data_IF_034973236882
#
_entry.id   IF_034973236882
#
_cell.length_a   1.000
_cell.length_b   1.000
_cell.length_c   1.000
_cell.angle_alpha   90.00
_cell.angle_beta   90.00
_cell.angle_gamma   90.00
#
_symmetry.space_group_name_H-M   'P 1'
#
loop_
_entity.id
_entity.type
_entity.pdbx_description
1 polymer ?
#
# COMPACT_ATOMS: atom_id res chain seq x y z
N UNK A 1 3.95 -1.00 -5.30
CA UNK A 1 3.71 -1.64 -7.14
C UNK A 1 2.75 -0.42 -7.08
N UNK A 2 2.62 -0.02 -8.46
CA UNK A 2 1.55 0.61 -9.07
C UNK A 2 0.42 -0.43 -10.33
N UNK A 3 -1.00 0.15 -10.10
CA UNK A 3 -2.02 -0.47 -11.15
C UNK A 3 -0.92 -0.88 -12.37
N UNK A 4 -1.00 -1.71 -13.12
CA UNK A 4 -0.46 -2.18 -14.53
C UNK A 4 -1.50 -1.93 -15.12
N UNK A 5 -1.75 -0.79 -16.01
CA UNK A 5 -2.64 -0.53 -17.09
C UNK A 5 -3.06 -1.60 -18.05
N UNK A 6 -3.70 -2.14 -17.99
CA UNK A 6 -4.22 -3.17 -19.22
C UNK A 6 -4.90 -2.61 -20.32
N UNK A 7 -3.88 -2.84 -21.53
CA UNK A 7 -4.57 -2.06 -23.07
C UNK A 7 -5.92 -2.72 -23.73
N UNK A 8 -5.79 -3.55 -23.23
CA UNK A 8 -7.37 -4.52 -23.55
C UNK A 8 -7.64 -5.57 -22.68
N UNK A 9 -9.34 -5.95 -22.51
CA UNK A 9 -9.30 -6.63 -21.96
C UNK A 9 -9.32 -7.78 -21.84
N UNK A 10 -8.61 -8.41 -23.05
CA UNK A 10 -8.50 -10.12 -23.56
C UNK A 10 -7.09 -10.02 -22.33
N UNK A 11 -6.54 -8.42 -21.81
CA UNK A 11 -4.94 -9.13 -20.58
C UNK A 11 -5.77 -9.08 -19.23
N UNK A 12 -6.81 -9.10 -18.73
CA UNK A 12 -7.21 -9.42 -17.84
C UNK A 12 -8.12 -11.11 -17.47
N UNK A 13 -7.40 -11.46 -16.60
CA UNK A 13 -7.78 -13.13 -16.07
C UNK A 13 -9.10 -12.73 -14.63
N UNK A 14 -8.85 -11.51 -13.99
CA UNK A 14 -9.76 -11.58 -13.14
C UNK A 14 -11.56 -11.57 -13.48
N UNK A 15 -12.06 -12.26 -13.12
CA UNK A 15 -13.69 -13.14 -13.25
C UNK A 15 -14.78 -11.35 -13.11
N UNK A 16 -14.20 -11.21 -12.30
CA UNK A 16 -15.09 -10.18 -11.70
C UNK A 16 -14.81 -8.85 -12.13
N UNK A 17 -13.79 -8.64 -12.91
CA UNK A 17 -13.37 -7.53 -13.63
C UNK A 17 -13.91 -7.69 -15.22
N UNK A 18 -13.68 -8.90 -15.57
CA UNK A 18 -14.76 -9.30 -16.93
C UNK A 18 -16.12 -8.89 -16.79
N UNK A 19 -16.90 -9.41 -15.73
CA UNK A 19 -18.07 -9.33 -15.57
C UNK A 19 -18.45 -7.65 -15.40
N UNK A 20 -17.80 -6.94 -14.90
CA UNK A 20 -17.88 -5.30 -14.48
C UNK A 20 -17.95 -4.27 -15.67
N UNK A 21 -16.88 -4.89 -16.74
CA UNK A 21 -16.47 -4.77 -18.07
C UNK A 21 -18.09 -4.32 -18.57
N UNK A 22 -18.46 -6.38 -18.61
CA UNK A 22 -19.71 -6.43 -19.34
C UNK A 22 -20.51 -5.29 -18.96
N UNK A 23 -20.68 -5.39 -17.79
CA UNK A 23 -21.98 -4.57 -16.79
C UNK A 23 -22.14 -3.00 -17.57
N UNK A 24 -20.54 -2.65 -17.21
CA UNK A 24 -20.17 -1.11 -17.99
C UNK A 24 -20.65 -0.87 -19.03
N UNK A 25 -20.93 -1.86 -20.58
CA UNK A 25 -21.05 -1.88 -21.63
C UNK A 25 -22.76 -2.21 -21.70
N UNK A 26 -23.06 -2.51 -20.92
CA UNK A 26 -24.75 -2.92 -20.65
C UNK A 26 -25.22 -1.67 -20.33
N UNK A 27 -24.47 -0.75 -19.26
CA UNK A 27 -24.56 0.63 -18.88
C UNK A 27 -24.85 1.34 -20.44
N UNK A 28 -24.43 1.35 -21.54
CA UNK A 28 -24.00 2.31 -22.51
C UNK A 28 -22.63 2.70 -22.50
N UNK A 29 -21.72 2.42 -21.52
CA UNK A 29 -20.17 3.27 -21.91
C UNK A 29 -19.81 2.65 -23.15
N UNK A 30 -18.32 3.22 -23.66
CA UNK A 30 -17.88 2.84 -24.26
C UNK A 30 -16.41 1.87 -24.48
N UNK A 31 -15.97 1.09 -24.80
CA UNK A 31 -14.70 -0.08 -24.28
C UNK A 31 -13.92 0.53 -23.78
N UNK A 32 -13.56 1.54 -24.62
CA UNK A 32 -12.42 2.52 -23.90
C UNK A 32 -12.54 2.77 -22.33
N UNK A 33 -13.99 3.93 -22.08
CA UNK A 33 -14.25 3.78 -20.97
C UNK A 33 -14.76 2.69 -19.58
N UNK A 34 -15.41 1.47 -20.08
CA UNK A 34 -15.47 0.26 -19.40
C UNK A 34 -14.10 0.07 -18.89
N UNK A 35 -13.14 0.02 -20.11
CA UNK A 35 -11.91 -0.84 -19.76
C UNK A 35 -11.39 0.31 -18.72
N UNK A 36 -11.14 1.39 -18.76
CA UNK A 36 -10.82 2.59 -17.89
C UNK A 36 -10.86 2.46 -16.65
N UNK A 37 -12.34 2.28 -16.37
CA UNK A 37 -13.05 2.28 -15.49
C UNK A 37 -12.88 0.54 -14.36
N UNK A 38 -12.63 -0.50 -15.08
CA UNK A 38 -12.60 -1.55 -14.20
C UNK A 38 -10.66 -1.72 -14.22
N UNK A 39 -9.99 -1.29 -14.50
CA UNK A 39 -8.25 -1.30 -14.53
C UNK A 39 -8.03 -0.66 -13.05
N UNK A 40 -9.05 0.27 -12.81
CA UNK A 40 -8.71 0.65 -11.46
C UNK A 40 -9.02 -0.01 -9.93
N UNK A 41 -9.56 -0.82 -10.40
CA UNK A 41 -9.99 -2.29 -9.70
C UNK A 41 -9.91 -3.40 -9.57
N UNK A 42 -9.69 -3.93 -10.60
CA UNK A 42 -9.06 -4.97 -11.09
C UNK A 42 -7.61 -5.55 -9.84
N UNK A 43 -8.46 -6.54 -9.46
CA UNK A 43 -7.60 -8.20 -8.37
C UNK A 43 -6.63 -8.02 -9.04
N UNK A 44 -6.71 -8.23 -10.59
CA UNK A 44 -4.94 -8.97 -11.39
C UNK A 44 -3.65 -7.74 -11.02
N UNK A 45 -4.30 -6.07 -10.72
CA UNK A 45 -3.13 -5.32 -10.43
C UNK A 45 -2.57 -5.87 -9.10
N UNK A 46 -3.08 -6.73 -8.52
CA UNK A 46 -1.82 -7.06 -7.25
C UNK A 46 -1.67 -8.77 -7.54
N UNK A 47 -1.95 -8.87 -8.75
CA UNK A 47 -1.35 -10.05 -9.06
C UNK A 47 -0.28 -10.49 -10.30
N UNK A 48 0.08 -9.02 -10.57
CA UNK A 48 1.37 -8.87 -11.54
C UNK A 48 2.47 -9.54 -10.56
N UNK A 49 3.43 -9.90 -11.52
CA UNK A 49 4.45 -10.68 -11.59
C UNK A 49 5.56 -9.69 -10.18
N UNK A 50 5.73 -10.46 -9.48
CA UNK A 50 6.82 -9.49 -8.13
C UNK A 50 7.68 -9.33 -9.01
N UNK A 51 8.46 -8.13 -8.79
CA UNK A 51 9.51 -6.96 -9.29
C UNK A 51 11.06 -7.57 -8.68
N UNK A 52 11.58 -8.92 -9.05
CA UNK A 52 13.20 -8.56 -8.34
C UNK A 52 14.01 -7.49 -8.29
N UNK A 53 14.05 -7.74 -10.10
CA UNK A 53 14.95 -6.93 -9.97
C UNK A 53 14.38 -6.10 -11.97
N UNK A 54 15.75 -5.30 -12.55
CA UNK A 54 15.31 -4.86 -13.37
C UNK A 54 15.79 -5.71 -15.11
N UNK A 55 16.08 -6.66 -15.08
CA UNK A 55 16.37 -7.75 -15.80
C UNK A 55 15.03 -8.10 -16.51
N UNK A 56 15.24 -9.03 -17.80
CA UNK A 56 14.03 -9.79 -18.72
C UNK A 56 12.92 -9.94 -17.08
N UNK A 57 11.67 -9.79 -17.72
CA UNK A 57 10.38 -10.13 -17.02
C UNK A 57 10.31 -9.68 -15.17
N UNK A 58 11.26 -8.81 -15.07
CA UNK A 58 11.38 -8.20 -13.62
C UNK A 58 12.19 -9.31 -12.51
N UNK A 59 12.95 -9.82 -13.43
CA UNK A 59 13.72 -11.67 -12.74
C UNK A 59 12.75 -12.13 -12.27
N UNK A 60 11.23 -12.38 -12.87
CA UNK A 60 10.13 -13.15 -12.23
C UNK A 60 10.46 -14.79 -12.84
N UNK A 61 10.41 -14.50 -13.98
CA UNK A 61 10.35 -15.81 -14.65
C UNK A 61 11.28 -15.38 -15.87
N UNK A 62 11.93 -16.95 -16.35
CA UNK A 62 12.56 -17.04 -17.99
C UNK A 62 11.42 -17.47 -19.07
N UNK A 63 10.78 -17.92 -18.66
CA UNK A 63 9.22 -18.07 -19.33
C UNK A 63 8.23 -17.09 -19.91
N UNK A 64 6.77 -17.10 -20.46
CA UNK A 64 5.87 -16.24 -20.29
C UNK A 64 4.88 -16.38 -19.31
N UNK A 65 5.43 -15.01 -18.33
CA UNK A 65 4.47 -15.23 -16.76
C UNK A 65 3.23 -14.97 -17.37
N UNK A 66 2.39 -15.57 -16.40
CA UNK A 66 0.61 -15.01 -16.50
C UNK A 66 -0.24 -14.24 -16.94
N UNK A 67 0.47 -13.33 -16.06
CA UNK A 67 -0.44 -12.01 -15.91
C UNK A 67 0.98 -11.05 -16.34
N UNK A 68 0.99 -9.71 -17.20
CA UNK A 68 1.79 -8.75 -17.41
C UNK A 68 2.75 -8.26 -16.54
N UNK A 69 4.16 -8.32 -16.45
CA UNK A 69 4.98 -7.65 -16.09
C UNK A 69 4.54 -6.03 -16.47
N UNK A 70 4.71 -5.72 -14.71
CA UNK A 70 3.92 -3.92 -15.17
C UNK A 70 5.70 -3.14 -15.59
N UNK A 71 5.04 -2.54 -16.25
CA UNK A 71 6.31 -1.95 -16.78
C UNK A 71 7.53 -0.93 -16.51
N UNK A 72 7.24 -0.10 -14.66
CA UNK A 72 7.77 -0.20 -14.42
C UNK A 72 8.98 -0.63 -13.38
N UNK A 73 8.75 -1.73 -13.66
CA UNK A 73 10.21 -2.93 -12.99
C UNK A 73 11.15 -2.23 -13.24
N UNK A 74 11.52 -1.66 -14.06
CA UNK A 74 12.89 -1.20 -14.66
C UNK A 74 13.60 -0.05 -13.57
N UNK A 75 12.49 0.16 -12.69
CA UNK A 75 12.87 1.67 -11.49
C UNK A 75 12.37 1.19 -10.23
N UNK A 76 11.07 0.57 -10.24
CA UNK A 76 10.37 -0.06 -9.31
C UNK A 76 10.71 -1.81 -9.32
N UNK A 77 11.75 -1.88 -8.13
CA UNK A 77 11.89 -3.19 -7.96
C UNK A 77 12.71 -3.36 -6.61
N UNK A 78 12.64 -4.94 -6.70
CA UNK A 78 13.48 -5.53 -4.85
C UNK A 78 14.72 -4.43 -5.03
N UNK A 79 15.21 -5.17 -5.66
CA UNK A 79 16.69 -4.65 -5.70
C UNK A 79 17.09 -3.37 -5.19
N UNK A 80 16.42 -2.49 -5.99
CA UNK A 80 16.50 -1.16 -5.94
C UNK A 80 16.10 -0.57 -4.71
N UNK A 81 15.59 -1.34 -3.90
CA UNK A 81 14.94 -1.02 -2.32
C UNK A 81 15.83 -1.71 -1.52
N UNK A 82 16.52 -2.76 -1.70
CA UNK A 82 17.58 -3.37 -0.75
C UNK A 82 18.23 -2.62 0.33
N UNK A 83 18.89 -1.62 -0.37
CA UNK A 83 20.10 -0.60 0.36
C UNK A 83 19.90 0.48 0.54
N UNK A 84 18.64 0.85 0.05
CA UNK A 84 17.93 2.21 0.26
C UNK A 84 16.75 2.26 1.54
N UNK A 85 17.62 3.44 2.67
CA UNK A 85 16.66 2.89 3.92
C UNK A 85 15.76 3.63 4.12
N UNK A 86 15.35 4.47 3.26
CA UNK A 86 13.62 5.14 2.64
C UNK A 86 13.09 4.46 1.90
N UNK A 87 13.52 3.40 1.38
CA UNK A 87 12.60 2.80 0.46
C UNK A 87 11.26 1.96 1.42
N UNK A 88 10.32 1.30 0.56
CA UNK A 88 9.14 0.88 0.92
C UNK A 88 9.45 -0.40 1.98
N UNK A 89 10.68 -1.41 1.29
CA UNK A 89 10.82 -2.20 1.79
C UNK A 89 11.40 -2.35 2.83
N UNK A 90 12.08 -1.36 3.37
CA UNK A 90 13.30 -1.26 4.71
C UNK A 90 12.32 -0.37 5.42
N UNK A 91 11.48 0.41 5.54
CA UNK A 91 10.65 0.67 6.28
C UNK A 91 9.22 -0.64 6.62
N UNK A 92 8.89 -1.64 5.84
CA UNK A 92 8.23 -2.73 5.90
C UNK A 92 9.01 -3.85 7.21
N UNK A 93 10.19 -3.83 6.96
CA UNK A 93 11.44 -4.42 7.62
C UNK A 93 11.60 -4.03 8.99
N UNK A 94 11.25 -2.67 9.19
CA UNK A 94 10.99 -2.20 10.54
C UNK A 94 10.24 -2.32 11.07
N UNK A 95 8.90 -2.09 10.63
CA UNK A 95 7.40 -1.99 10.89
C UNK A 95 7.46 -4.07 11.02
N UNK A 96 7.68 -4.57 10.99
CA UNK A 96 8.09 -6.55 11.12
C UNK A 96 8.51 -6.13 12.22
N UNK A 97 10.00 -5.97 12.53
CA UNK A 97 11.01 -5.62 13.25
C UNK A 97 10.20 -5.49 14.80
N UNK A 98 9.43 -4.22 14.50
CA UNK A 98 8.52 -3.61 15.95
C UNK A 98 7.48 -4.90 16.87
N UNK A 99 7.36 -5.64 15.90
CA UNK A 99 6.31 -6.74 16.27
C UNK A 99 6.83 -7.63 16.45
N UNK A 100 8.27 -7.55 16.96
CA UNK A 100 9.22 -8.53 17.80
C UNK A 100 10.20 -7.79 18.70
N UNK A 101 9.85 -6.49 19.08
CA UNK A 101 10.36 -5.87 19.93
C UNK A 101 10.09 -6.28 20.92
N UNK A 102 10.30 -6.47 21.94
CA UNK A 102 9.87 -6.71 23.46
C UNK A 102 9.50 -5.23 24.23
N UNK A 103 9.91 -3.92 23.41
CA UNK A 103 9.38 -3.26 24.40
C UNK A 103 8.06 -2.72 23.57
N UNK A 104 7.98 -3.41 22.46
CA UNK A 104 6.45 -2.63 21.91
C UNK A 104 5.53 -4.32 21.74
N UNK A 105 6.25 -5.06 21.74
CA UNK A 105 5.27 -6.19 21.03
C UNK A 105 3.68 -6.64 21.74
N UNK A 106 3.78 -6.43 23.04
CA UNK A 106 2.78 -6.79 23.48
C UNK A 106 1.63 -5.46 23.83
N UNK A 107 2.04 -4.02 22.98
CA UNK A 107 1.40 -3.25 22.96
C UNK A 107 0.73 -3.60 20.87
N UNK A 108 1.61 -3.87 20.17
CA UNK A 108 1.49 -3.80 18.57
C UNK A 108 0.54 -4.97 18.50
N UNK A 109 0.90 -6.08 19.01
CA UNK A 109 0.54 -7.10 18.80
C UNK A 109 -1.21 -7.51 19.46
N UNK A 110 -0.93 -7.52 20.97
CA UNK A 110 -2.22 -7.89 21.25
C UNK A 110 -3.03 -6.40 22.13
N UNK A 111 -2.72 -5.54 21.86
CA UNK A 111 -2.70 -4.37 22.52
C UNK A 111 -4.17 -3.88 22.07
N UNK A 112 -5.43 -3.37 22.39
CA UNK A 112 -6.56 -3.26 21.92
C UNK A 112 -6.34 -2.17 20.82
N UNK A 113 -7.29 -2.39 20.03
CA UNK A 113 -7.47 -0.88 18.61
C UNK A 113 -8.58 -0.60 19.41
N UNK A 114 -8.22 0.88 19.28
CA UNK A 114 -9.00 2.08 19.66
C UNK A 114 -8.83 3.03 18.34
N UNK A 115 -10.18 3.05 17.65
CA UNK A 115 -10.13 4.56 16.21
C UNK A 115 -10.46 5.65 16.86
N UNK A 116 -9.66 6.67 16.17
CA UNK A 116 -9.32 8.04 16.47
C UNK A 116 -9.65 8.98 15.08
N UNK A 117 -9.67 10.15 15.80
CA UNK A 117 -10.31 10.83 14.12
C UNK A 117 -11.08 10.46 13.40
N UNK A 118 -12.01 10.03 13.85
CA UNK A 118 -12.82 9.52 13.20
C UNK A 118 -13.56 10.79 11.83
N UNK A 119 -13.80 11.77 12.71
CA UNK A 119 -14.58 12.97 11.78
C UNK A 119 -13.56 13.81 10.50
N UNK A 120 -12.18 13.09 10.50
CA UNK A 120 -11.43 13.51 9.82
C UNK A 120 -11.06 12.26 8.65
N UNK A 121 -11.78 13.02 7.53
CA UNK A 121 -11.60 12.30 6.34
C UNK A 121 -10.36 11.89 5.22
N UNK A 122 -9.63 12.81 6.02
CA UNK A 122 -7.82 12.76 5.18
C UNK A 122 -6.76 11.84 5.91
N UNK A 123 -7.42 11.36 7.06
CA UNK A 123 -6.37 10.43 8.16
C UNK A 123 -6.98 9.36 8.40
N UNK A 124 -6.07 8.46 8.61
CA UNK A 124 -6.64 6.93 8.99
C UNK A 124 -5.72 6.98 10.56
N UNK A 125 -6.27 6.80 11.44
CA UNK A 125 -5.90 6.86 12.82
C UNK A 125 -6.44 5.94 13.99
N UNK A 126 -5.78 5.38 14.52
CA UNK A 126 -5.96 4.74 15.90
C UNK A 126 -4.88 4.50 17.20
N UNK A 127 -5.43 4.06 18.19
CA UNK A 127 -4.59 4.17 19.34
C UNK A 127 -4.33 2.39 19.21
N UNK A 128 -2.94 1.92 19.36
CA UNK A 128 -2.95 0.24 19.83
C UNK A 128 -2.61 0.29 21.56
N UNK A 129 -3.39 -0.30 22.50
CA UNK A 129 -3.29 0.26 23.66
C UNK A 129 -3.28 -1.02 24.81
N UNK A 130 -2.03 -1.07 25.85
CA UNK A 130 -2.18 -2.25 26.73
C UNK A 130 -2.21 -1.98 27.85
N UNK A 131 -1.69 -2.34 28.84
CA UNK A 131 -1.70 -1.95 30.24
C UNK A 131 -0.94 -0.94 30.40
N UNK A 132 0.09 -0.78 29.97
CA UNK A 132 1.64 0.06 30.62
C UNK A 132 1.87 1.29 29.52
N UNK A 133 1.21 0.73 28.61
CA UNK A 133 1.84 1.69 27.02
C UNK A 133 0.65 2.06 25.86
N UNK A 134 0.40 2.95 25.16
CA UNK A 134 -0.18 3.07 24.27
C UNK A 134 0.29 4.41 23.24
N UNK A 135 0.40 3.24 21.72
CA UNK A 135 1.24 3.58 20.88
C UNK A 135 -0.20 4.18 19.91
N UNK A 136 -0.13 5.47 19.05
CA UNK A 136 -1.00 6.24 18.28
C UNK A 136 -0.18 6.07 16.60
N UNK A 137 -0.95 5.15 16.08
CA UNK A 137 -0.69 5.37 14.52
C UNK A 137 -1.51 5.89 13.70
N UNK A 138 -0.73 7.13 13.06
CA UNK A 138 -1.51 8.00 12.16
C UNK A 138 -1.23 7.93 10.33
N UNK A 139 -1.94 7.47 9.39
CA UNK A 139 -1.99 7.60 8.79
C UNK A 139 -2.34 8.48 7.56
N UNK A 140 -2.02 9.36 6.74
CA UNK A 140 -2.46 10.51 6.00
C UNK A 140 -2.41 9.72 4.35
N UNK A 141 -3.40 9.42 4.10
CA UNK A 141 -3.59 9.20 2.71
C UNK A 141 -4.05 9.67 1.46
N UNK A 142 -4.02 11.19 1.81
CA UNK A 142 -4.00 12.40 0.65
C UNK A 142 -2.38 12.93 0.20
N UNK A 143 -2.43 13.78 -0.86
CA UNK A 143 -1.76 14.04 -1.06
C UNK A 143 -0.84 15.35 -0.11
N UNK A 144 -1.93 16.17 0.49
CA UNK A 144 -1.85 17.20 1.16
C UNK A 144 -1.27 16.94 2.55
N UNK A 145 -0.60 18.00 3.71
CA UNK A 145 -0.66 17.73 4.71
C UNK A 145 -1.72 18.04 5.78
N UNK A 146 -1.73 17.19 6.38
CA UNK A 146 -2.94 17.16 7.82
C UNK A 146 -2.08 18.00 8.95
N UNK A 147 -2.85 18.60 9.44
CA UNK A 147 -2.86 19.16 11.25
C UNK A 147 -3.43 18.51 12.12
N UNK A 148 -3.45 17.46 13.16
CA UNK A 148 -4.00 17.28 13.97
C UNK A 148 -3.16 18.10 15.15
N UNK A 149 -5.01 17.98 15.80
CA UNK A 149 -4.25 18.16 17.57
C UNK A 149 -4.40 16.79 18.38
N UNK A 150 -3.43 17.05 18.92
CA UNK A 150 -3.31 15.52 19.66
C UNK A 150 -4.09 15.68 20.92
N UNK A 151 -4.81 14.88 21.55
CA UNK A 151 -5.15 14.64 23.24
C UNK A 151 -4.35 14.60 23.88
N UNK A 152 -3.40 14.17 23.68
CA UNK A 152 -1.81 14.44 24.60
C UNK A 152 -0.41 14.40 23.77
N UNK A 153 0.67 14.58 24.55
CA UNK A 153 1.94 14.77 24.64
C UNK A 153 2.39 13.74 23.81
N UNK A 154 2.93 13.55 22.43
CA UNK A 154 3.66 12.65 22.18
C UNK A 154 5.19 12.24 22.79
N UNK A 155 5.90 11.27 23.62
CA UNK A 155 6.80 10.84 24.51
C UNK A 155 7.60 11.04 23.37
N UNK A 156 7.90 9.97 22.39
CA UNK A 156 8.92 9.64 20.98
C UNK A 156 8.18 9.42 19.89
N UNK A 157 9.49 9.11 18.73
CA UNK A 157 8.38 8.92 17.87
C UNK A 157 8.92 7.74 17.71
N UNK A 158 8.21 6.23 17.64
CA UNK A 158 8.59 4.87 17.17
C UNK A 158 9.31 4.56 16.22
N UNK A 159 8.58 4.99 15.09
CA UNK A 159 8.43 4.46 13.50
C UNK A 159 7.65 5.82 12.81
N UNK A 160 8.50 5.89 11.32
CA UNK A 160 7.98 7.47 10.53
C UNK A 160 8.80 6.99 9.16
N UNK A 161 7.81 7.70 8.38
CA UNK A 161 7.99 7.72 6.91
C UNK A 161 8.46 8.75 6.12
N UNK A 162 8.55 9.73 7.11
CA UNK A 162 8.42 11.21 6.71
C UNK A 162 9.75 11.80 7.15
N UNK A 163 10.40 12.07 5.90
CA UNK A 163 11.92 12.59 6.33
C UNK A 163 11.83 14.27 7.74
N UNK A 164 11.04 14.60 7.21
CA UNK A 164 10.44 15.97 8.24
C UNK A 164 8.96 15.82 9.08
N UNK A 165 9.19 14.87 9.95
CA UNK A 165 7.94 15.25 10.89
C UNK A 165 8.19 16.45 12.17
N UNK A 166 7.73 17.54 11.96
CA UNK A 166 7.55 18.43 12.77
C UNK A 166 6.24 18.21 14.04
N UNK A 167 6.86 18.22 15.00
CA UNK A 167 6.39 17.67 16.28
C UNK A 167 6.41 19.26 17.05
N UNK A 168 5.02 19.78 17.41
CA UNK A 168 5.68 21.12 18.06
C UNK A 168 5.11 21.34 19.25
#
# INVERSE_FOLDING_TARGET
MENVEFQSIDEVDDISTLDEYQVALDAGLTPDAALKAVNRVSRDNARTPFQWDASANAGFTTGTPWLKVNRNYTKINLESQKDDPDSVYQYYRRLLALRKDPAYAETVVYGDLLPVFEDQDRVMAYYRKSADQTLLVIGNYKTQPQALTLPSKIKHIVLNNLPQLKTD
#
